data_IF_457056015722
#
_entry.id   IF_457056015722
#
_cell.length_a   1.000
_cell.length_b   1.000
_cell.length_c   1.000
_cell.angle_alpha   90.00
_cell.angle_beta   90.00
_cell.angle_gamma   90.00
#
_symmetry.space_group_name_H-M   'P 1'
#
loop_
_entity.id
_entity.type
_entity.pdbx_description
1 polymer ?
#
# COMPACT_ATOMS: atom_id res chain seq x y z
N UNK A 1 4.71 37.79 12.02
CA UNK A 1 5.51 36.87 11.11
C UNK A 1 4.81 35.69 11.40
N UNK A 2 4.06 35.09 10.45
CA UNK A 2 2.94 34.15 10.36
C UNK A 2 3.82 32.83 11.00
N UNK A 3 3.34 32.14 11.78
CA UNK A 3 4.07 30.97 11.87
C UNK A 3 3.68 29.99 11.15
N UNK A 4 4.28 29.57 9.73
CA UNK A 4 4.16 28.30 8.78
C UNK A 4 4.48 27.27 9.74
N UNK A 5 3.22 27.18 10.19
CA UNK A 5 2.73 25.18 10.76
C UNK A 5 3.63 24.54 9.12
N UNK A 6 4.37 23.34 9.66
CA UNK A 6 5.19 22.88 8.77
C UNK A 6 3.87 21.95 8.14
N UNK A 7 3.71 22.79 6.98
CA UNK A 7 2.91 21.71 6.11
C UNK A 7 3.08 20.41 5.77
N UNK A 8 2.13 19.59 6.37
CA UNK A 8 2.47 17.79 6.32
C UNK A 8 2.52 17.55 4.84
N UNK A 9 3.92 16.90 4.91
CA UNK A 9 4.51 16.38 3.69
C UNK A 9 4.10 15.40 3.17
N UNK A 10 3.50 15.21 1.80
CA UNK A 10 3.36 13.79 0.86
C UNK A 10 4.12 13.19 0.78
N UNK A 11 4.31 12.07 0.58
CA UNK A 11 5.87 10.77 -0.22
C UNK A 11 5.21 10.00 -0.01
N UNK A 12 5.40 9.19 -1.96
CA UNK A 12 4.45 8.56 -2.82
C UNK A 12 5.37 7.83 -3.12
N UNK A 13 5.19 5.99 -3.17
CA UNK A 13 5.99 4.86 -4.14
C UNK A 13 4.86 4.47 -4.95
N UNK A 14 5.26 4.29 -6.51
CA UNK A 14 4.27 3.74 -7.17
C UNK A 14 4.66 2.47 -7.68
N UNK A 15 3.88 1.17 -8.26
CA UNK A 15 4.78 -0.26 -8.87
C UNK A 15 3.40 -0.56 -9.63
N UNK A 16 3.76 -1.40 -10.72
CA UNK A 16 3.01 -1.48 -11.46
C UNK A 16 3.65 -3.32 -11.59
N UNK A 17 2.23 -4.17 -11.76
CA UNK A 17 2.27 -5.55 -12.44
C UNK A 17 1.24 -5.95 -13.18
N UNK A 18 1.86 -6.25 -14.30
CA UNK A 18 1.11 -7.24 -15.14
C UNK A 18 0.81 -8.87 -14.29
N UNK A 19 0.07 -9.13 -13.98
CA UNK A 19 -0.81 -10.29 -13.29
C UNK A 19 -0.60 -11.51 -14.34
N UNK A 20 -0.35 -10.78 -15.50
CA UNK A 20 0.02 -12.76 -15.99
C UNK A 20 0.98 -13.34 -15.85
N UNK A 21 1.73 -12.70 -15.66
CA UNK A 21 3.20 -12.98 -14.86
C UNK A 21 3.29 -13.11 -13.46
N UNK A 22 2.42 -12.83 -12.82
CA UNK A 22 2.20 -13.55 -11.10
C UNK A 22 1.90 -12.55 -10.38
N UNK A 23 1.49 -12.74 -8.83
CA UNK A 23 0.71 -12.09 -8.26
C UNK A 23 1.42 -10.60 -7.96
N UNK A 24 1.47 -9.38 -7.69
CA UNK A 24 1.67 -8.29 -7.19
C UNK A 24 2.26 -8.56 -6.08
N UNK A 25 3.64 -8.24 -5.63
CA UNK A 25 4.22 -8.63 -4.39
C UNK A 25 4.99 -7.34 -4.32
N UNK A 26 4.62 -6.14 -3.62
CA UNK A 26 5.83 -4.90 -3.88
C UNK A 26 5.74 -4.37 -2.11
N UNK A 27 7.37 -4.38 -2.19
CA UNK A 27 7.48 -3.95 -0.49
C UNK A 27 8.40 -2.13 -0.99
N UNK A 28 8.16 -1.55 0.09
CA UNK A 28 8.88 -0.04 -0.23
C UNK A 28 8.65 0.53 1.70
N UNK A 29 9.71 1.28 1.46
CA UNK A 29 10.15 1.76 2.84
C UNK A 29 10.44 3.43 2.68
N UNK A 30 9.85 4.49 3.52
CA UNK A 30 10.43 5.52 3.63
C UNK A 30 11.45 5.98 4.55
N UNK A 31 12.33 7.08 4.40
CA UNK A 31 13.64 7.07 4.95
C UNK A 31 13.19 8.10 6.16
N UNK A 32 11.94 8.41 6.44
CA UNK A 32 11.44 9.77 7.59
C UNK A 32 10.62 8.44 8.58
N UNK A 33 10.10 9.01 9.56
CA UNK A 33 9.29 9.00 10.05
C UNK A 33 7.85 9.25 9.81
N UNK A 34 6.73 8.63 9.51
CA UNK A 34 5.50 8.52 8.57
C UNK A 34 4.12 7.92 8.87
N UNK A 35 3.25 8.82 8.81
CA UNK A 35 1.87 7.66 8.85
C UNK A 35 1.73 7.44 7.27
N UNK A 36 0.99 6.23 7.25
CA UNK A 36 0.37 5.87 6.10
C UNK A 36 -1.07 6.45 5.35
N UNK A 37 -1.06 6.99 5.01
CA UNK A 37 -2.20 8.32 4.57
C UNK A 37 -3.41 7.05 3.66
N UNK A 38 -2.44 6.26 2.21
CA UNK A 38 -3.71 5.74 1.59
C UNK A 38 -2.71 4.35 1.22
N UNK A 39 -3.38 3.83 0.45
CA UNK A 39 -2.74 2.92 -0.55
C UNK A 39 -3.71 2.37 -1.52
N UNK A 40 -3.30 3.31 -2.76
CA UNK A 40 -4.30 3.22 -4.18
C UNK A 40 -4.35 2.07 -5.23
N UNK A 41 -4.94 1.13 -5.62
CA UNK A 41 -4.80 0.43 -6.70
C UNK A 41 -5.80 0.50 -7.45
N UNK A 42 -5.29 0.43 -8.87
CA UNK A 42 -5.81 0.65 -10.06
C UNK A 42 -5.83 -0.54 -11.08
N UNK A 43 -7.24 -1.46 -11.12
CA UNK A 43 -6.65 -2.28 -11.92
C UNK A 43 -7.12 -1.86 -13.79
N UNK A 44 -6.17 -2.58 -14.54
CA UNK A 44 -6.52 -2.31 -16.10
C UNK A 44 -7.87 -3.13 -16.79
N UNK A 45 -8.47 -4.25 -15.58
CA UNK A 45 -9.46 -4.85 -16.30
C UNK A 45 -9.99 -5.56 -15.13
N UNK A 46 -11.15 -6.52 -15.79
CA UNK A 46 -11.84 -7.66 -14.15
C UNK A 46 -11.36 -8.33 -13.88
N UNK A 47 -11.17 -8.21 -12.38
CA UNK A 47 -10.57 -9.51 -11.61
C UNK A 47 -11.78 -10.27 -10.47
N UNK A 48 -11.05 -11.25 -10.48
CA UNK A 48 -12.00 -12.98 -10.14
C UNK A 48 -11.92 -12.58 -9.06
N UNK A 49 -12.28 -12.13 -7.52
CA UNK A 49 -12.01 -12.78 -5.96
C UNK A 49 -10.41 -13.06 -6.72
N UNK A 50 -9.55 -11.69 -6.08
CA UNK A 50 -7.92 -11.86 -6.32
C UNK A 50 -8.34 -11.07 -4.36
N UNK A 51 -7.22 -11.27 -3.58
CA UNK A 51 -6.67 -10.61 -1.93
C UNK A 51 -6.20 -9.75 -2.19
N UNK A 52 -6.54 -8.33 -2.15
CA UNK A 52 -5.29 -6.94 -1.84
C UNK A 52 -4.71 -7.56 -0.38
N UNK A 53 -3.87 -7.33 -0.05
CA UNK A 53 -3.12 -7.31 1.41
C UNK A 53 -2.08 -6.20 1.82
N UNK A 54 -2.66 -5.64 2.88
CA UNK A 54 -1.28 -4.60 2.75
C UNK A 54 -1.12 -4.46 4.60
N UNK A 55 0.41 -4.84 4.56
CA UNK A 55 1.18 -5.49 5.75
C UNK A 55 2.16 -4.43 5.96
N UNK A 56 2.59 -3.88 7.49
CA UNK A 56 3.55 -3.38 7.98
C UNK A 56 4.55 -4.02 7.84
N UNK A 57 6.05 -4.37 8.33
CA UNK A 57 7.10 -4.97 8.90
C UNK A 57 7.99 -3.74 9.87
N UNK A 58 7.40 -4.40 11.06
CA UNK A 58 8.26 -3.60 11.79
C UNK A 58 9.77 -3.42 12.45
N UNK A 59 10.61 -2.83 11.95
CA UNK A 59 11.97 -2.83 12.28
C UNK A 59 12.79 -3.50 13.54
N UNK A 60 12.11 -3.74 14.58
CA UNK A 60 12.25 -3.68 15.84
C UNK A 60 11.69 -5.52 16.44
N UNK A 61 11.09 -6.37 15.74
CA UNK A 61 10.90 -7.17 16.12
C UNK A 61 10.64 -8.54 15.42
N UNK A 62 11.32 -9.85 15.60
CA UNK A 62 11.01 -10.93 14.44
C UNK A 62 9.78 -11.03 13.96
N UNK A 63 9.20 -10.90 12.85
CA UNK A 63 8.51 -11.64 11.73
C UNK A 63 6.95 -11.07 12.54
N UNK A 64 6.61 -9.85 12.59
CA UNK A 64 5.24 -9.63 12.45
C UNK A 64 4.89 -8.47 11.36
N UNK A 65 4.99 -9.07 10.52
CA UNK A 65 3.89 -8.57 9.52
C UNK A 65 2.29 -8.71 9.92
N UNK A 66 2.27 -7.04 10.26
CA UNK A 66 0.70 -7.08 10.67
C UNK A 66 -0.26 -6.58 9.52
N UNK A 67 -0.76 -7.56 9.35
CA UNK A 67 -1.97 -7.13 8.11
C UNK A 67 -2.54 -5.81 8.79
N UNK A 68 -2.48 -4.64 8.36
CA UNK A 68 -3.33 -3.37 8.74
C UNK A 68 -4.58 -3.04 7.48
N UNK A 69 -4.23 -4.39 6.36
CA UNK A 69 -5.47 -3.85 5.65
C UNK A 69 -5.31 -5.74 4.66
N UNK A 70 -7.21 -5.71 4.45
CA UNK A 70 -7.27 -6.65 3.33
C UNK A 70 -8.34 -6.30 2.83
N UNK A 71 -8.94 -6.72 1.30
CA UNK A 71 -9.69 -6.53 0.59
C UNK A 71 -9.91 -7.70 -0.28
N UNK A 72 -11.12 -8.27 -0.81
CA UNK A 72 -11.55 -8.82 -1.69
C UNK A 72 -11.87 -8.23 -3.23
N UNK A 73 -11.58 -8.73 -4.47
CA UNK A 73 -11.64 -7.63 -5.42
C UNK A 73 -12.42 -8.98 -6.45
N UNK A 74 -13.49 -7.68 -6.77
CA UNK A 74 -14.48 -8.86 -7.57
C UNK A 74 -15.00 -8.13 -9.19
N UNK A 75 -14.21 -7.32 -9.12
CA UNK A 75 -14.53 -6.29 -10.45
C UNK A 75 -13.36 -5.30 -10.91
N UNK A 76 -13.70 -4.96 -11.86
CA UNK A 76 -12.57 -3.73 -12.07
C UNK A 76 -12.85 -2.23 -11.42
N UNK A 77 -12.19 -2.18 -9.86
CA UNK A 77 -12.57 -1.18 -9.28
C UNK A 77 -11.33 -0.65 -9.00
N UNK A 78 -11.08 0.82 -8.62
CA UNK A 78 -10.03 1.64 -8.16
C UNK A 78 -10.78 1.26 -6.47
N UNK A 79 -9.38 0.88 -6.19
CA UNK A 79 -9.38 0.49 -4.48
C UNK A 79 -8.84 1.52 -3.93
N UNK A 80 -9.43 2.98 -2.96
CA UNK A 80 -8.55 3.64 -1.97
C UNK A 80 -8.34 2.58 -0.52
N UNK A 81 -7.60 2.17 -0.18
CA UNK A 81 -7.29 1.43 1.51
C UNK A 81 -6.80 2.73 2.26
N UNK A 82 -7.30 3.27 3.19
CA UNK A 82 -7.04 3.99 4.63
C UNK A 82 -6.94 3.07 5.39
N UNK A 83 -5.46 3.30 6.32
CA UNK A 83 -5.58 2.25 7.50
C UNK A 83 -6.19 2.98 8.54
N UNK A 84 -7.16 2.12 9.06
CA UNK A 84 -8.65 2.36 9.86
C UNK A 84 -7.66 2.84 11.64
N UNK A 85 -6.47 2.60 11.62
CA UNK A 85 -5.64 3.39 12.70
C UNK A 85 -5.20 5.08 12.31
N UNK A 86 -6.21 5.45 12.57
CA UNK A 86 -5.91 6.95 12.40
C UNK A 86 -4.61 7.28 13.20
N UNK A 87 -3.65 7.81 12.68
CA UNK A 87 -2.76 8.45 13.61
C UNK A 87 -1.30 7.68 13.95
N UNK A 88 -1.48 6.27 13.75
CA UNK A 88 0.08 5.38 13.61
C UNK A 88 0.38 5.97 12.63
N UNK A 89 2.30 6.26 13.66
CA UNK A 89 3.68 6.48 12.99
C UNK A 89 4.15 5.50 12.97
N UNK A 90 4.54 5.23 11.95
CA UNK A 90 5.46 4.34 11.66
C UNK A 90 6.82 4.60 11.23
N UNK A 91 8.12 4.33 12.31
CA UNK A 91 9.37 4.58 12.25
C UNK A 91 9.92 4.79 11.12
N UNK A 92 10.86 5.19 10.81
CA UNK A 92 12.06 5.13 9.57
C UNK A 92 12.31 3.75 9.25
N UNK A 93 12.55 3.64 7.92
CA UNK A 93 12.67 1.73 7.73
C UNK A 93 12.17 1.09 7.65
N UNK A 94 10.71 1.12 8.75
CA UNK A 94 9.14 0.01 8.54
C UNK A 94 8.95 0.15 7.15
N UNK A 95 8.93 -1.44 6.51
CA UNK A 95 8.56 -1.82 5.31
C UNK A 95 7.15 -1.49 5.40
N UNK A 96 6.50 -1.13 4.39
CA UNK A 96 4.95 -1.72 4.16
C UNK A 96 5.15 -2.64 3.02
N UNK A 97 4.47 -3.49 2.97
CA UNK A 97 4.40 -4.74 1.92
C UNK A 97 3.01 -4.77 1.59
N UNK A 98 2.74 -4.40 0.27
CA UNK A 98 1.36 -4.26 -0.70
C UNK A 98 1.08 -5.87 -1.59
N UNK A 99 0.34 -6.73 -1.38
CA UNK A 99 0.32 -8.24 -2.06
C UNK A 99 -1.11 -7.89 -2.73
N UNK A 100 -1.20 -8.44 -4.08
CA UNK A 100 -2.48 -8.49 -4.76
C UNK A 100 -2.13 -10.18 -5.07
N UNK A 101 -3.17 -11.15 -4.51
CA UNK A 101 -2.81 -12.25 -5.18
C UNK A 101 -3.39 -12.71 -6.71
N UNK A 102 -2.58 -13.14 -7.46
CA UNK A 102 -3.69 -13.92 -8.60
C UNK A 102 -3.94 -14.99 -8.83
N UNK A 103 -5.60 -15.10 -9.07
CA UNK A 103 -6.27 -16.26 -9.13
C UNK A 103 -6.66 -16.78 -10.26
N UNK A 104 -5.72 -16.80 -11.36
CA UNK A 104 -6.37 -16.60 -12.64
C UNK A 104 -6.36 -15.56 -13.57
N UNK A 105 -6.30 -14.18 -13.04
CA UNK A 105 -6.79 -13.37 -13.88
C UNK A 105 -5.77 -12.95 -15.71
N UNK A 106 -5.86 -13.52 -16.69
CA UNK A 106 -5.59 -13.32 -17.84
C UNK A 106 -5.11 -11.61 -18.06
N UNK A 107 -3.88 -11.25 -18.09
CA UNK A 107 -3.88 -9.76 -18.69
C UNK A 107 -4.02 -8.64 -18.18
N UNK A 108 -3.86 -8.57 -17.31
CA UNK A 108 -4.47 -7.33 -16.05
C UNK A 108 -3.58 -6.50 -15.47
N UNK A 109 -3.48 -4.88 -15.57
CA UNK A 109 -2.13 -4.73 -15.19
C UNK A 109 -2.59 -3.59 -14.04
N UNK A 110 -2.25 -4.01 -12.68
CA UNK A 110 -2.59 -3.41 -10.88
C UNK A 110 -1.37 -2.35 -11.38
N UNK A 111 -1.55 -1.05 -11.14
CA UNK A 111 -1.23 -0.25 -10.66
C UNK A 111 -1.11 0.47 -9.26
N UNK A 112 0.00 0.44 -8.44
CA UNK A 112 -0.01 0.58 -7.09
C UNK A 112 0.44 2.25 -7.26
N UNK A 113 -0.16 2.68 -6.17
CA UNK A 113 0.53 4.01 -5.41
C UNK A 113 0.35 3.64 -3.64
N UNK A 114 1.31 4.01 -2.87
CA UNK A 114 1.79 3.88 -1.59
C UNK A 114 1.67 5.32 -1.18
N UNK A 115 0.81 6.16 -0.73
CA UNK A 115 0.84 7.51 0.13
C UNK A 115 1.12 7.34 1.62
N UNK A 116 2.39 7.86 1.83
CA UNK A 116 2.40 8.60 3.40
C UNK A 116 2.32 9.85 3.18
N UNK A 117 2.59 10.27 4.99
CA UNK A 117 2.48 11.90 5.43
C UNK A 117 3.93 11.56 6.14
N UNK A 118 4.60 12.64 5.93
CA UNK A 118 6.17 12.93 6.85
C UNK A 118 5.59 13.95 8.36
N UNK A 119 6.40 12.57 9.28
CA UNK A 119 5.97 13.28 10.64
C UNK A 119 7.71 13.75 11.35
#
# INVERSE_FOLDING_TARGET
MADLSPEAKLIEQTASQDLSAGSLDFTTTFDYDFRLVSVLLHLSGLVNNQELVVEVDALGGANYDTVIGRRTLRNNEDVQFAPAAEGQVFKKGNEIRVTLENNGSPSITAYLTVIGEMN
#
